data_IF_189813474187
#
_entry.id   IF_189813474187
#
_cell.length_a   1.000
_cell.length_b   1.000
_cell.length_c   1.000
_cell.angle_alpha   90.00
_cell.angle_beta   90.00
_cell.angle_gamma   90.00
#
_symmetry.space_group_name_H-M   'P 1'
#
loop_
_entity.id
_entity.type
_entity.pdbx_description
1 polymer ?
#
# COMPACT_ATOMS: atom_id res chain seq x y z
N UNK A 1 77.74 -13.89 -27.71
CA UNK A 1 76.93 -12.88 -27.27
C UNK A 1 75.56 -13.99 -26.98
N UNK A 2 74.96 -13.27 -25.72
CA UNK A 2 74.33 -13.82 -25.12
C UNK A 2 72.68 -12.72 -25.25
N UNK A 3 71.73 -12.72 -25.70
CA UNK A 3 70.67 -12.03 -25.74
C UNK A 3 69.59 -12.50 -24.43
N UNK A 4 69.47 -11.56 -23.82
CA UNK A 4 68.99 -11.90 -22.44
C UNK A 4 67.57 -11.02 -22.83
N UNK A 5 66.08 -12.29 -23.06
CA UNK A 5 65.17 -11.18 -23.30
C UNK A 5 64.38 -11.30 -21.89
N UNK A 6 64.49 -9.99 -21.51
CA UNK A 6 63.15 -9.71 -20.14
C UNK A 6 61.74 -9.70 -20.62
N UNK A 7 60.73 -10.62 -20.52
CA UNK A 7 59.21 -10.84 -20.16
C UNK A 7 58.94 -9.38 -19.10
N UNK A 8 58.74 -8.39 -19.29
CA UNK A 8 57.71 -7.74 -18.23
C UNK A 8 56.34 -8.14 -18.55
N UNK A 9 55.79 -8.67 -16.84
CA UNK A 9 54.66 -9.31 -16.69
C UNK A 9 54.25 -8.10 -16.03
N UNK A 10 52.56 -7.62 -16.66
CA UNK A 10 52.20 -6.28 -16.57
C UNK A 10 51.45 -6.95 -15.78
N UNK A 11 51.59 -6.99 -14.41
CA UNK A 11 49.82 -7.22 -13.73
C UNK A 11 48.67 -6.27 -13.87
N UNK A 12 47.76 -7.08 -14.48
CA UNK A 12 46.55 -6.08 -14.94
C UNK A 12 45.76 -6.07 -12.86
N UNK A 13 46.10 -5.49 -12.10
CA UNK A 13 45.11 -4.89 -11.21
C UNK A 13 43.62 -4.92 -11.59
N UNK A 14 42.57 -5.95 -11.41
CA UNK A 14 41.39 -5.22 -11.62
C UNK A 14 40.63 -4.42 -10.42
N UNK A 15 40.50 -4.05 -11.07
CA UNK A 15 39.91 -3.07 -9.90
C UNK A 15 38.43 -3.21 -10.18
N UNK A 16 38.18 -4.53 -8.80
CA UNK A 16 36.88 -4.81 -8.54
C UNK A 16 36.01 -2.98 -8.19
N UNK A 17 35.16 -2.94 -8.93
CA UNK A 17 34.04 -1.56 -8.35
C UNK A 17 33.34 -2.11 -7.53
N UNK A 18 33.16 -1.09 -5.95
CA UNK A 18 33.20 -1.70 -5.23
C UNK A 18 32.05 -1.17 -4.26
N UNK A 19 30.64 -1.40 -4.06
CA UNK A 19 29.83 -0.86 -3.61
C UNK A 19 29.89 0.14 -2.09
N UNK A 20 29.70 1.33 -2.21
CA UNK A 20 30.17 2.28 -1.01
C UNK A 20 29.33 1.60 0.07
N UNK A 21 29.42 1.44 1.41
CA UNK A 21 29.05 1.05 1.97
C UNK A 21 29.02 2.30 3.15
N UNK A 22 28.00 2.52 3.63
CA UNK A 22 27.63 4.36 4.48
C UNK A 22 26.54 3.72 5.36
N UNK A 23 27.26 4.28 6.66
CA UNK A 23 26.94 4.20 7.82
C UNK A 23 26.73 5.75 8.77
N UNK A 24 25.56 6.01 9.03
CA UNK A 24 25.38 7.48 9.49
C UNK A 24 24.37 7.42 10.49
N UNK A 25 24.81 8.16 11.28
CA UNK A 25 23.39 8.80 12.74
C UNK A 25 23.29 9.88 12.73
N UNK A 26 21.86 10.23 13.25
CA UNK A 26 21.90 11.89 13.99
C UNK A 26 20.81 11.41 14.37
N UNK A 27 20.27 12.52 16.12
CA UNK A 27 19.59 13.00 16.30
C UNK A 27 18.53 13.24 16.13
N UNK A 28 17.15 12.99 16.20
CA UNK A 28 16.33 13.07 15.46
C UNK A 28 15.09 13.36 16.45
N UNK A 29 14.06 14.15 15.95
CA UNK A 29 12.28 14.39 16.78
C UNK A 29 11.93 13.32 17.30
N UNK A 30 11.50 12.90 18.11
CA UNK A 30 10.63 11.61 18.22
C UNK A 30 9.68 11.59 17.29
N UNK A 31 9.06 12.42 17.15
CA UNK A 31 7.80 12.79 16.03
C UNK A 31 7.94 13.63 15.29
N UNK A 32 9.18 13.68 14.82
CA UNK A 32 10.00 14.11 13.41
C UNK A 32 9.26 13.49 12.22
N UNK A 33 9.43 14.13 10.57
CA UNK A 33 9.10 13.61 9.82
C UNK A 33 10.74 13.25 9.31
N UNK A 34 10.18 12.24 8.48
CA UNK A 34 11.06 11.21 8.01
C UNK A 34 11.08 11.06 6.52
N UNK A 35 11.65 11.84 5.78
CA UNK A 35 11.59 11.71 4.06
C UNK A 35 12.96 10.89 3.41
N UNK A 36 12.41 9.80 2.80
CA UNK A 36 13.48 9.19 2.16
C UNK A 36 12.98 9.34 0.82
N UNK A 37 13.48 9.13 -0.16
CA UNK A 37 13.39 9.51 -1.56
C UNK A 37 14.93 8.17 -2.19
N UNK A 38 14.50 7.25 -2.74
CA UNK A 38 15.39 5.73 -3.46
C UNK A 38 14.90 5.93 -4.78
N UNK A 39 15.20 5.65 -5.89
CA UNK A 39 15.24 5.13 -7.00
C UNK A 39 14.82 3.54 -7.71
N UNK A 40 15.83 3.22 -6.91
CA UNK A 40 15.83 1.30 -7.41
C UNK A 40 16.37 0.90 -6.32
N UNK A 41 16.00 -0.46 -5.89
CA UNK A 41 16.71 -1.46 -4.40
C UNK A 41 15.61 -1.93 -3.42
N UNK A 42 15.47 -1.34 -2.76
CA UNK A 42 14.81 -1.65 -1.46
C UNK A 42 15.06 -0.68 -0.17
N UNK A 43 13.83 -0.50 0.50
CA UNK A 43 13.92 0.62 1.73
C UNK A 43 13.12 -0.10 2.60
N UNK A 44 14.34 -0.42 3.45
CA UNK A 44 13.72 -1.19 5.13
C UNK A 44 13.73 -0.05 5.89
N UNK A 45 12.25 0.30 6.42
CA UNK A 45 12.66 1.30 7.53
C UNK A 45 11.79 0.13 8.51
N UNK A 46 12.91 0.77 9.78
CA UNK A 46 11.82 -0.20 11.47
C UNK A 46 11.91 0.83 12.62
N UNK A 47 10.88 1.00 13.42
CA UNK A 47 10.55 2.20 14.17
C UNK A 47 11.45 1.47 15.71
N UNK A 48 12.32 2.08 16.20
CA UNK A 48 12.76 1.76 17.61
C UNK A 48 12.75 3.04 18.46
N UNK A 49 12.90 2.37 19.39
CA UNK A 49 12.96 3.61 20.68
C UNK A 49 13.80 4.23 21.13
N UNK A 50 14.60 4.79 20.38
CA UNK A 50 15.71 5.68 20.59
C UNK A 50 15.20 7.07 19.41
N UNK A 51 15.71 8.43 20.25
CA UNK A 51 15.42 9.47 19.46
C UNK A 51 16.61 9.78 18.38
N UNK A 52 16.84 9.17 17.51
CA UNK A 52 17.56 8.86 16.59
C UNK A 52 17.38 8.53 15.27
N UNK A 53 18.17 8.76 13.71
CA UNK A 53 17.92 8.22 12.86
C UNK A 53 18.61 7.60 12.27
N UNK A 54 19.18 6.24 12.05
CA UNK A 54 20.02 5.88 11.76
C UNK A 54 19.68 5.01 9.93
N UNK A 55 20.96 5.32 9.16
CA UNK A 55 20.87 4.87 7.73
C UNK A 55 21.85 4.03 7.72
N UNK A 56 22.43 3.10 7.22
CA UNK A 56 22.82 1.90 6.20
C UNK A 56 22.50 1.92 4.96
N UNK A 57 23.61 2.41 4.10
CA UNK A 57 23.04 2.22 2.31
C UNK A 57 24.02 1.83 1.95
N UNK A 58 23.89 0.54 0.92
CA UNK A 58 24.69 0.30 0.22
C UNK A 58 24.62 1.02 -1.39
N UNK A 59 25.28 1.51 -1.54
CA UNK A 59 25.11 2.42 -2.92
C UNK A 59 26.35 1.44 -3.96
N UNK A 60 25.02 1.06 -5.15
CA UNK A 60 26.03 0.92 -6.18
C UNK A 60 26.38 2.12 -6.82
N UNK A 61 26.94 1.14 -7.92
CA UNK A 61 27.86 2.23 -9.07
C UNK A 61 26.50 2.77 -9.92
N UNK A 62 27.21 4.50 -10.05
CA UNK A 62 25.76 5.05 -10.76
C UNK A 62 24.95 5.97 -9.73
N UNK A 63 25.27 5.52 -8.31
CA UNK A 63 24.94 6.52 -7.33
C UNK A 63 25.91 7.83 -7.07
N UNK A 64 25.73 8.84 -7.14
CA UNK A 64 26.31 10.13 -7.04
C UNK A 64 26.87 10.15 -5.55
N UNK A 65 25.58 9.90 -4.36
CA UNK A 65 25.94 10.30 -2.64
C UNK A 65 24.32 10.12 -2.33
N UNK A 66 24.69 9.77 -1.38
CA UNK A 66 23.73 9.44 -0.17
C UNK A 66 23.67 11.20 0.35
N UNK A 67 22.54 11.76 0.64
CA UNK A 67 22.53 13.13 1.08
C UNK A 67 21.05 12.41 2.65
N UNK A 68 21.92 12.56 3.91
CA UNK A 68 21.43 12.54 5.19
C UNK A 68 21.78 13.89 5.93
N UNK A 69 20.11 14.65 5.93
CA UNK A 69 20.36 15.67 7.01
C UNK A 69 19.47 15.72 7.68
N UNK A 70 19.54 16.37 9.07
CA UNK A 70 18.37 16.51 10.03
C UNK A 70 18.11 18.07 10.35
N UNK A 71 17.32 19.03 9.99
CA UNK A 71 17.08 20.31 10.63
C UNK A 71 15.89 20.14 11.07
N UNK A 72 15.92 20.47 12.38
CA UNK A 72 14.44 20.56 13.61
C UNK A 72 13.90 19.25 13.71
N UNK A 73 12.82 18.79 13.36
CA UNK A 73 11.92 18.12 13.37
C UNK A 73 11.87 17.34 11.86
N UNK A 74 12.27 17.27 10.87
CA UNK A 74 12.77 16.77 9.86
C UNK A 74 14.19 16.14 9.31
N UNK A 75 13.86 15.18 9.01
CA UNK A 75 15.32 14.62 8.66
C UNK A 75 14.90 13.88 7.48
N UNK A 76 16.12 14.32 6.29
CA UNK A 76 16.03 13.72 4.61
C UNK A 76 17.45 13.28 4.64
N UNK A 77 16.65 11.87 3.87
CA UNK A 77 17.78 10.85 3.38
C UNK A 77 17.30 10.61 2.01
N UNK A 78 18.09 11.03 0.87
CA UNK A 78 17.98 10.61 -0.63
C UNK A 78 19.41 10.16 -1.11
N UNK A 79 18.77 9.36 -2.00
CA UNK A 79 19.81 8.92 -3.09
C UNK A 79 20.02 9.61 -4.05
N UNK A 80 21.05 10.45 -4.26
CA UNK A 80 21.45 11.65 -5.79
C UNK A 80 21.65 10.80 -6.49
N UNK A 81 21.26 10.61 -7.93
CA UNK A 81 21.77 9.84 -8.92
C UNK A 81 22.74 11.51 -9.26
N UNK A 82 23.39 11.12 -10.03
CA UNK A 82 24.38 11.68 -11.69
C UNK A 82 23.12 12.34 -12.63
N UNK A 83 23.49 13.43 -12.84
CA UNK A 83 23.07 14.16 -13.59
C UNK A 83 23.44 13.67 -15.78
N UNK A 84 22.14 13.28 -16.44
CA UNK A 84 22.28 12.80 -17.74
C UNK A 84 22.70 11.71 -17.92
N UNK A 85 22.91 10.46 -16.86
CA UNK A 85 23.19 9.52 -16.95
C UNK A 85 21.78 8.42 -17.05
N UNK A 86 21.29 6.85 -17.84
CA UNK A 86 20.66 6.12 -16.85
C UNK A 86 21.20 5.52 -15.55
N UNK A 87 20.67 5.36 -14.80
CA UNK A 87 20.71 4.93 -13.79
C UNK A 87 20.33 3.51 -14.39
N UNK A 88 21.24 2.20 -13.92
CA UNK A 88 21.10 1.13 -13.31
C UNK A 88 21.58 0.25 -12.92
N UNK A 89 21.73 1.19 -11.48
CA UNK A 89 22.46 0.55 -10.65
C UNK A 89 20.78 0.33 -9.15
N UNK A 90 21.32 -0.31 -7.99
CA UNK A 90 20.43 -0.69 -7.31
C UNK A 90 21.16 0.17 -6.26
N UNK A 91 20.53 0.64 -4.92
CA UNK A 91 20.46 1.30 -3.90
C UNK A 91 19.85 0.89 -2.68
N UNK A 92 20.44 0.15 -1.69
CA UNK A 92 19.46 -0.82 -0.77
C UNK A 92 19.84 0.72 0.71
N UNK A 93 18.99 0.33 1.01
CA UNK A 93 18.58 0.79 2.35
C UNK A 93 17.95 0.85 3.36
N UNK A 94 18.83 0.69 4.54
CA UNK A 94 18.54 -0.34 5.77
C UNK A 94 18.47 1.26 7.02
N UNK A 95 17.29 0.96 7.01
CA UNK A 95 16.70 2.87 8.38
C UNK A 95 16.03 2.32 9.04
N UNK A 96 16.45 2.90 10.37
CA UNK A 96 15.67 2.84 11.81
C UNK A 96 15.74 4.34 12.15
N UNK A 97 14.09 4.47 12.87
CA UNK A 97 14.05 5.63 12.47
C UNK A 97 13.16 5.81 14.07
N UNK A 98 13.15 6.75 14.73
CA UNK A 98 12.24 7.35 16.36
C UNK A 98 10.13 6.19 15.91
N UNK A 99 9.85 5.12 16.53
CA UNK A 99 8.64 4.78 16.06
C UNK A 99 7.84 5.51 16.30
N UNK A 100 7.47 6.48 16.90
CA UNK A 100 6.50 7.35 16.62
C UNK A 100 6.99 8.69 15.63
N UNK A 101 7.89 8.64 14.34
CA UNK A 101 8.16 9.67 13.57
C UNK A 101 6.86 9.23 12.09
N UNK A 102 6.48 10.07 11.31
CA UNK A 102 5.94 10.20 10.62
C UNK A 102 7.32 10.36 9.27
N UNK A 103 6.45 9.28 8.43
CA UNK A 103 6.77 9.25 7.29
C UNK A 103 6.84 9.51 5.96
N UNK A 104 7.60 9.55 5.00
CA UNK A 104 7.35 9.91 3.08
C UNK A 104 8.52 9.77 2.77
N UNK A 105 8.03 8.53 2.08
CA UNK A 105 8.72 7.44 1.24
C UNK A 105 8.43 7.70 -0.02
N UNK A 106 9.25 7.93 -0.99
CA UNK A 106 8.85 8.33 -2.50
C UNK A 106 10.34 7.03 -3.21
N UNK A 107 9.66 6.14 -4.04
CA UNK A 107 10.46 5.39 -4.86
C UNK A 107 9.85 5.63 -6.11
N UNK A 108 11.07 4.64 -7.23
CA UNK A 108 10.91 4.35 -8.44
C UNK A 108 10.32 3.60 -8.68
N UNK A 109 11.57 2.25 -8.50
CA UNK A 109 12.07 1.08 -8.92
C UNK A 109 12.70 0.38 -7.68
N UNK A 110 11.74 0.85 -6.43
CA UNK A 110 12.38 0.09 -5.30
C UNK A 110 11.29 -1.07 -4.22
N UNK A 111 11.36 -1.72 -4.01
CA UNK A 111 10.64 -2.46 -2.53
C UNK A 111 10.34 -1.51 -1.64
N UNK A 112 9.56 -1.14 -0.51
CA UNK A 112 9.66 -0.47 0.44
C UNK A 112 8.59 -1.78 1.74
N UNK A 113 9.69 -2.06 2.45
CA UNK A 113 9.50 -2.61 3.56
C UNK A 113 9.52 -2.10 5.02
N UNK A 114 8.24 -1.63 5.70
CA UNK A 114 8.49 -1.14 7.08
C UNK A 114 7.52 -1.89 7.90
N UNK A 115 8.22 -1.64 9.18
CA UNK A 115 7.51 -2.43 10.37
C UNK A 115 8.00 -1.45 11.48
N UNK A 116 7.16 -1.91 12.58
CA UNK A 116 7.43 -0.79 13.94
C UNK A 116 6.84 0.68 13.84
N UNK A 117 6.66 1.23 12.66
CA UNK A 117 6.57 2.96 12.71
C UNK A 117 5.26 2.77 13.00
N UNK A 118 5.09 3.56 13.98
CA UNK A 118 3.57 4.46 14.25
C UNK A 118 2.67 5.56 14.31
N UNK A 119 3.72 6.30 13.24
CA UNK A 119 3.23 8.14 12.88
C UNK A 119 2.86 7.88 11.63
N UNK A 120 2.45 8.61 11.13
CA UNK A 120 1.35 8.72 9.80
C UNK A 120 2.41 8.32 9.45
N UNK A 121 1.84 7.90 8.10
CA UNK A 121 2.66 7.37 6.74
C UNK A 121 1.96 7.87 5.33
N UNK A 122 2.72 8.61 4.06
CA UNK A 122 3.02 8.71 3.26
C UNK A 122 3.80 7.88 1.84
N UNK A 123 3.28 6.83 1.70
CA UNK A 123 4.26 5.91 0.71
C UNK A 123 3.84 6.39 -0.67
N UNK A 124 4.94 6.11 -1.61
CA UNK A 124 4.97 6.72 -3.18
C UNK A 124 5.60 5.44 -3.82
N UNK A 125 5.10 5.13 -4.72
CA UNK A 125 6.19 3.79 -5.51
C UNK A 125 5.18 3.92 -7.11
N UNK A 126 6.45 4.02 -8.26
CA UNK A 126 6.03 4.05 -9.31
C UNK A 126 5.97 2.74 -9.83
N UNK A 127 7.00 1.68 -9.56
CA UNK A 127 7.59 0.85 -9.65
C UNK A 127 7.96 -0.07 -8.22
N UNK A 128 7.00 -1.42 -8.20
CA UNK A 128 7.73 -2.17 -6.52
C UNK A 128 6.52 -2.71 -5.53
N UNK A 129 6.96 -3.14 -4.87
CA UNK A 129 5.94 -3.92 -3.76
C UNK A 129 5.99 -2.84 -2.46
N UNK A 130 4.81 -2.41 -1.60
CA UNK A 130 5.05 -1.61 -0.73
C UNK A 130 4.34 -2.69 0.16
N UNK A 131 5.09 -2.75 1.43
CA UNK A 131 4.76 -3.84 2.53
C UNK A 131 4.95 -3.01 3.92
N UNK A 132 4.04 -2.45 4.85
CA UNK A 132 3.61 -1.66 5.71
C UNK A 132 3.00 -2.12 6.76
N UNK A 133 2.55 -1.41 7.90
CA UNK A 133 1.96 -1.52 9.06
C UNK A 133 1.50 -0.73 9.04
N UNK A 134 -0.12 -0.55 9.55
CA UNK A 134 -1.23 0.47 9.77
C UNK A 134 -0.95 0.67 11.16
N UNK A 135 -1.14 1.60 12.24
CA UNK A 135 -1.02 1.51 13.98
C UNK A 135 -2.69 2.90 13.94
N UNK A 136 -2.39 3.35 14.63
CA UNK A 136 -3.77 4.30 14.95
C UNK A 136 -3.81 6.00 14.18
N UNK A 137 -2.38 5.86 13.59
CA UNK A 137 -2.49 7.08 12.86
C UNK A 137 -2.93 6.91 10.87
N UNK A 138 -2.90 7.62 10.32
CA UNK A 138 -3.40 7.63 9.16
C UNK A 138 -2.44 7.81 8.16
N UNK A 139 -2.81 6.75 6.98
CA UNK A 139 -1.63 6.08 6.01
C UNK A 139 -2.09 6.78 4.43
N UNK A 140 -1.70 6.92 3.92
CA UNK A 140 -1.82 7.18 2.32
C UNK A 140 -0.77 6.46 1.21
N UNK A 141 -1.26 5.84 0.76
CA UNK A 141 -0.54 4.95 0.07
C UNK A 141 -0.84 5.43 -1.89
N UNK A 142 0.39 5.04 -2.45
CA UNK A 142 -0.13 5.32 -3.69
C UNK A 142 0.76 4.80 -4.84
N UNK A 143 0.61 3.74 -5.39
CA UNK A 143 1.03 2.40 -6.30
C UNK A 143 1.07 2.67 -7.78
N UNK A 144 1.94 2.76 -8.62
CA UNK A 144 1.45 2.48 -10.03
C UNK A 144 1.19 1.20 -10.65
N UNK A 145 2.33 0.38 -10.01
CA UNK A 145 2.72 -1.04 -10.40
C UNK A 145 2.84 -1.64 -9.57
N UNK A 146 2.90 -2.71 -8.78
CA UNK A 146 3.07 -3.57 -7.94
C UNK A 146 1.86 -3.82 -7.22
N UNK A 147 2.46 -4.70 -6.05
CA UNK A 147 1.14 -5.11 -4.82
C UNK A 147 1.67 -4.67 -3.70
N UNK A 148 0.22 -4.26 -2.87
CA UNK A 148 0.59 -3.46 -1.24
C UNK A 148 0.18 -4.18 -0.43
N UNK A 149 0.98 -4.70 0.59
CA UNK A 149 0.46 -5.52 1.72
C UNK A 149 0.08 -4.67 2.88
N UNK A 150 -1.17 -4.01 3.71
CA UNK A 150 -0.71 -3.70 4.60
C UNK A 150 -1.66 -4.64 5.65
N UNK A 151 -0.78 -4.61 6.98
CA UNK A 151 -0.65 -5.11 8.47
C UNK A 151 -1.63 -4.15 9.30
N UNK A 152 -2.56 -4.43 9.69
CA UNK A 152 -3.30 -2.74 10.57
C UNK A 152 -3.15 -3.84 12.53
N UNK A 153 -3.29 -3.00 13.39
CA UNK A 153 -2.79 -3.19 14.94
C UNK A 153 -4.14 -2.92 15.10
N UNK A 154 -5.06 -2.87 14.76
CA UNK A 154 -6.85 -2.66 15.48
C UNK A 154 -6.62 -1.19 15.55
N UNK A 155 -6.25 -0.85 14.97
CA UNK A 155 -6.06 0.82 14.85
C UNK A 155 -7.28 1.94 14.40
N UNK A 156 -7.32 3.28 14.68
CA UNK A 156 -8.04 4.25 14.03
C UNK A 156 -7.79 4.48 13.46
N UNK A 157 -6.83 4.58 12.48
CA UNK A 157 -6.72 5.38 11.75
C UNK A 157 -6.99 5.36 10.42
N UNK A 158 -7.06 6.27 9.53
CA UNK A 158 -7.73 5.88 7.83
C UNK A 158 -6.92 5.81 6.97
N UNK A 159 -7.19 4.73 6.37
CA UNK A 159 -6.40 3.99 5.13
C UNK A 159 -6.78 4.54 3.96
N UNK A 160 -5.81 5.49 2.95
CA UNK A 160 -6.46 5.85 1.65
C UNK A 160 -5.37 4.96 0.62
N UNK A 161 -5.76 4.28 -0.07
CA UNK A 161 -4.74 3.41 -0.88
C UNK A 161 -5.26 3.69 -2.69
N UNK A 162 -4.93 3.86 -3.26
CA UNK A 162 -4.70 4.20 -4.42
C UNK A 162 -3.43 3.07 -5.11
N UNK A 163 -4.30 2.10 -6.20
CA UNK A 163 -2.84 1.48 -6.97
C UNK A 163 -3.30 1.28 -8.93
N UNK A 164 -3.01 1.59 -9.24
CA UNK A 164 -2.73 1.50 -10.97
C UNK A 164 -3.16 0.09 -11.39
N UNK A 165 -2.09 -0.91 -11.00
CA UNK A 165 -2.10 -1.80 -11.37
C UNK A 165 -1.09 -2.92 -10.35
N UNK A 166 -1.91 -3.96 -9.99
CA UNK A 166 -1.29 -4.17 -8.59
C UNK A 166 -2.03 -4.42 -7.74
N UNK A 167 -2.14 -6.04 -7.15
CA UNK A 167 -2.85 -6.08 -6.01
C UNK A 167 -3.28 -5.64 -4.66
N UNK A 168 -4.32 -4.86 -4.06
CA UNK A 168 -4.29 -4.67 -2.37
C UNK A 168 -4.81 -5.71 -1.67
N UNK A 169 -3.43 -6.07 -0.68
CA UNK A 169 -4.28 -7.02 0.58
C UNK A 169 -3.61 -6.59 1.63
N UNK A 170 -4.92 -6.17 2.12
CA UNK A 170 -5.47 -5.19 3.95
C UNK A 170 -5.67 -6.12 4.44
N UNK A 171 -5.53 -6.44 5.37
CA UNK A 171 -5.32 -7.46 6.84
C UNK A 171 -5.35 -6.34 8.47
N UNK A 172 -6.45 -6.46 8.92
CA UNK A 172 -6.51 -6.38 10.14
C UNK A 172 -6.31 -4.49 10.67
N UNK A 173 -7.00 -3.85 8.73
CA UNK A 173 -7.01 -2.28 9.31
C UNK A 173 -7.64 -1.86 10.03
N UNK A 174 -7.87 -0.04 9.91
CA UNK A 174 -8.87 0.49 10.56
C UNK A 174 -10.07 0.97 10.28
N UNK A 175 -11.37 1.05 10.67
CA UNK A 175 -12.48 0.69 10.82
C UNK A 175 -13.14 1.79 9.37
N UNK A 176 -12.05 2.94 9.16
CA UNK A 176 -12.49 3.63 7.95
C UNK A 176 -11.40 3.52 6.69
N UNK A 177 -11.80 3.38 5.32
CA UNK A 177 -10.90 3.25 4.58
C UNK A 177 -11.78 3.74 3.32
N UNK A 178 -10.57 4.46 2.40
CA UNK A 178 -10.70 4.77 1.22
C UNK A 178 -9.74 4.06 -0.06
N UNK A 179 -10.14 3.27 -1.10
CA UNK A 179 -9.55 2.44 -1.55
C UNK A 179 -9.94 2.34 -3.31
N UNK A 180 -9.07 2.65 -4.51
CA UNK A 180 -9.27 3.24 -5.55
C UNK A 180 -7.82 2.27 -6.30
N UNK A 181 -8.80 1.26 -7.42
CA UNK A 181 -7.31 0.71 -8.43
C UNK A 181 -8.53 0.73 -9.55
N UNK A 182 -7.45 0.23 -10.37
CA UNK A 182 -7.98 0.61 -12.09
C UNK A 182 -7.34 -0.99 -12.31
N UNK A 183 -6.22 -1.65 -12.04
CA UNK A 183 -6.29 -3.17 -12.59
C UNK A 183 -5.80 -3.85 -11.37
N UNK A 184 -6.19 -5.10 -10.98
CA UNK A 184 -5.58 -5.98 -9.89
C UNK A 184 -6.75 -5.77 -8.44
N UNK A 185 -6.88 -7.18 -7.92
CA UNK A 185 -7.15 -7.60 -7.06
C UNK A 185 -7.32 -7.08 -5.56
N UNK A 186 -8.52 -6.87 -5.07
CA UNK A 186 -8.54 -6.10 -3.51
C UNK A 186 -9.08 -7.51 -2.84
N UNK A 187 -7.96 -7.70 -1.57
CA UNK A 187 -8.43 -8.58 -0.50
C UNK A 187 -8.60 -7.91 0.88
N UNK A 188 -9.91 -7.57 1.63
CA UNK A 188 -10.00 -6.79 2.54
C UNK A 188 -10.63 -7.74 3.91
N UNK A 189 -9.74 -7.75 4.67
CA UNK A 189 -10.17 -8.00 6.10
C UNK A 189 -10.29 -6.98 7.11
N UNK A 190 -11.00 -7.26 8.01
CA UNK A 190 -11.93 -6.20 8.92
C UNK A 190 -12.41 -6.69 9.96
N UNK A 191 -11.63 -5.94 11.33
CA UNK A 191 -11.98 -6.88 12.82
C UNK A 191 -13.95 -5.63 12.78
N UNK A 192 -13.88 -4.47 12.25
CA UNK A 192 -14.57 -3.69 12.09
C UNK A 192 -14.84 -2.90 11.26
N UNK A 193 -15.90 -2.85 10.55
CA UNK A 193 -16.04 -1.29 9.94
C UNK A 193 -17.06 -0.56 10.10
N UNK A 194 -16.79 0.76 9.64
CA UNK A 194 -17.44 1.91 9.81
C UNK A 194 -17.76 2.93 8.71
N UNK A 195 -16.76 2.76 7.68
CA UNK A 195 -17.01 3.71 6.22
C UNK A 195 -16.27 2.86 5.09
N UNK A 196 -16.35 2.46 4.39
CA UNK A 196 -15.57 2.24 3.37
C UNK A 196 -16.12 2.88 1.88
N UNK A 197 -15.28 3.40 1.01
CA UNK A 197 -14.99 3.87 0.02
C UNK A 197 -14.15 2.90 -0.91
N UNK A 198 -14.96 2.77 -2.01
CA UNK A 198 -13.85 1.47 -2.78
C UNK A 198 -14.41 1.56 -4.22
N UNK A 199 -13.27 1.32 -4.79
CA UNK A 199 -13.58 1.57 -6.71
C UNK A 199 -12.41 1.05 -7.01
N UNK A 200 -13.47 -0.40 -8.11
CA UNK A 200 -12.09 -0.89 -8.68
C UNK A 200 -12.77 -0.46 -10.25
N UNK A 201 -11.78 -1.01 -11.39
CA UNK A 201 -12.25 -0.68 -13.12
C UNK A 201 -12.05 -2.18 -13.52
N UNK A 202 -10.89 -2.69 -13.34
CA UNK A 202 -10.76 -3.98 -13.30
C UNK A 202 -10.09 -4.82 -12.43
N UNK A 203 -10.69 -5.99 -11.68
CA UNK A 203 -10.43 -7.16 -10.13
C UNK A 203 -11.43 -6.91 -9.69
N UNK A 204 -11.43 -8.41 -9.00
CA UNK A 204 -12.20 -8.91 -8.23
C UNK A 204 -12.11 -7.94 -6.46
N UNK A 205 -13.12 -7.71 -5.74
CA UNK A 205 -12.90 -7.16 -4.42
C UNK A 205 -13.58 -7.81 -3.74
N UNK A 206 -12.70 -8.74 -2.70
CA UNK A 206 -13.11 -9.59 -1.56
C UNK A 206 -13.12 -8.90 -0.19
N UNK A 207 -14.19 -8.18 0.49
CA UNK A 207 -14.21 -7.27 1.64
C UNK A 207 -15.09 -8.32 3.06
N UNK A 208 -14.58 -8.69 3.66
CA UNK A 208 -14.85 -9.64 5.03
C UNK A 208 -15.07 -8.52 6.48
N UNK A 209 -15.59 -8.27 6.96
CA UNK A 209 -15.91 -7.32 7.70
C UNK A 209 -16.07 -8.34 9.18
N UNK A 210 -16.00 -8.55 10.40
CA UNK A 210 -16.08 -9.44 11.52
C UNK A 210 -17.09 -8.43 12.04
N UNK A 211 -17.32 -7.61 12.31
CA UNK A 211 -18.72 -6.27 13.02
C UNK A 211 -18.61 -5.42 11.74
N UNK A 212 -20.13 -4.74 11.75
CA UNK A 212 -20.15 -3.29 11.29
C UNK A 212 -20.87 -2.34 12.59
N UNK A 213 -20.24 -0.83 12.42
CA UNK A 213 -20.92 -0.01 13.57
C UNK A 213 -22.23 0.29 13.15
N UNK A 214 -22.74 0.81 13.78
CA UNK A 214 -24.53 0.84 13.82
C UNK A 214 -24.78 1.90 12.72
N UNK A 215 -23.94 2.75 12.44
CA UNK A 215 -23.99 3.82 11.66
C UNK A 215 -23.27 3.33 9.94
N UNK A 216 -22.95 1.88 10.41
CA UNK A 216 -22.06 1.89 8.82
C UNK A 216 -22.03 2.54 6.90
N UNK A 217 -21.19 3.15 6.88
CA UNK A 217 -21.43 3.72 5.14
C UNK A 217 -20.32 2.57 4.45
N UNK A 218 -21.24 1.90 3.61
CA UNK A 218 -20.14 1.27 2.84
C UNK A 218 -20.49 1.63 1.49
N UNK A 219 -19.67 2.23 0.06
CA UNK A 219 -20.05 2.06 -0.85
C UNK A 219 -18.92 2.15 -2.09
N UNK A 220 -18.96 0.77 -2.54
CA UNK A 220 -18.29 0.00 -3.75
C UNK A 220 -18.82 0.54 -4.68
N UNK A 221 -18.18 0.00 -5.81
CA UNK A 221 -18.36 0.65 -7.00
C UNK A 221 -17.31 -0.30 -8.08
N UNK A 222 -17.61 -1.07 -9.06
CA UNK A 222 -16.91 -1.92 -9.79
C UNK A 222 -17.60 -1.63 -11.11
N UNK A 223 -16.12 -1.98 -12.09
CA UNK A 223 -16.66 -1.77 -13.78
C UNK A 223 -16.71 -3.13 -14.11
N UNK A 224 -15.58 -3.92 -13.80
CA UNK A 224 -15.19 -4.72 -14.36
C UNK A 224 -14.52 -6.38 -13.20
N UNK A 225 -15.57 -7.32 -12.99
CA UNK A 225 -14.85 -8.01 -11.89
C UNK A 225 -16.02 -8.16 -10.57
N UNK A 226 -15.77 -9.15 -10.04
CA UNK A 226 -16.83 -9.81 -8.98
C UNK A 226 -16.80 -9.15 -7.53
N UNK A 227 -17.79 -8.54 -7.11
CA UNK A 227 -17.67 -7.85 -5.57
C UNK A 227 -18.30 -8.98 -4.56
N UNK A 228 -17.03 -9.66 -3.71
CA UNK A 228 -17.88 -10.31 -2.80
C UNK A 228 -17.62 -9.96 -1.28
N UNK A 229 -18.43 -9.58 -0.81
CA UNK A 229 -19.35 -8.79 0.52
C UNK A 229 -19.25 -10.24 1.61
N UNK A 230 -18.32 -10.39 2.81
CA UNK A 230 -18.50 -11.40 3.77
C UNK A 230 -19.04 -10.63 4.76
N UNK A 231 -20.35 -10.63 5.68
CA UNK A 231 -20.41 -9.74 6.71
C UNK A 231 -21.20 -10.22 7.58
N UNK A 232 -21.27 -9.62 8.86
CA UNK A 232 -21.82 -10.64 10.31
C UNK A 232 -23.18 -10.50 9.84
N UNK A 233 -23.76 -11.78 10.24
CA UNK A 233 -25.37 -12.55 10.53
C UNK A 233 -26.34 -11.34 10.93
N UNK A 234 -26.01 -10.47 11.80
CA UNK A 234 -27.23 -9.80 13.00
C UNK A 234 -26.31 -7.89 12.09
N UNK A 235 -27.18 -7.32 10.88
CA UNK A 235 -27.07 -6.29 10.55
C UNK A 235 -28.45 -5.18 10.92
N UNK A 236 -27.66 -4.12 10.81
CA UNK A 236 -28.62 -2.84 10.98
C UNK A 236 -28.56 -1.80 9.99
N UNK A 237 -28.51 -2.52 8.88
CA UNK A 237 -28.41 -1.59 7.86
C UNK A 237 -29.52 -2.19 6.66
N UNK A 238 -29.27 -1.31 5.83
CA UNK A 238 -30.29 -0.81 4.38
C UNK A 238 -28.93 -0.90 3.32
N UNK A 239 -29.73 -2.15 2.55
CA UNK A 239 -29.21 -2.27 1.17
C UNK A 239 -29.68 -1.44 -0.01
N UNK A 240 -28.55 -0.89 -0.79
CA UNK A 240 -29.06 -0.66 -2.12
C UNK A 240 -28.05 -1.60 -3.40
N UNK A 241 -28.35 -2.26 -3.91
CA UNK A 241 -27.32 -2.92 -4.84
C UNK A 241 -28.29 -3.31 -5.84
N UNK A 242 -27.00 -3.12 -7.20
CA UNK A 242 -27.46 -3.30 -8.40
C UNK A 242 -26.21 -3.69 -9.69
N UNK A 243 -26.59 -4.28 -10.56
CA UNK A 243 -25.57 -4.37 -11.59
C UNK A 243 -26.53 -4.09 -12.76
N UNK A 244 -25.76 -3.84 -13.90
CA UNK A 244 -26.07 -3.79 -15.29
C UNK A 244 -26.24 -5.12 -15.97
N UNK A 245 -24.79 -5.55 -15.50
CA UNK A 245 -24.73 -7.24 -16.68
C UNK A 245 -23.91 -7.86 -15.54
N UNK A 246 -24.74 -8.45 -15.32
CA UNK A 246 -24.13 -9.64 -13.95
C UNK A 246 -25.62 -9.84 -12.90
N UNK A 247 -25.45 -10.57 -11.75
CA UNK A 247 -26.02 -11.28 -10.59
C UNK A 247 -25.87 -10.64 -9.63
N UNK A 248 -26.72 -11.30 -8.75
CA UNK A 248 -26.76 -10.18 -7.53
C UNK A 248 -27.45 -11.60 -6.98
N UNK A 249 -26.47 -12.07 -5.88
CA UNK A 249 -26.23 -13.41 -5.31
C UNK A 249 -26.03 -12.38 -3.33
N UNK A 250 -27.59 -13.08 -2.72
CA UNK A 250 -27.79 -12.24 -1.60
C UNK A 250 -28.23 -13.56 -0.52
N UNK A 251 -27.14 -14.21 0.52
CA UNK A 251 -27.98 -15.05 1.28
C UNK A 251 -28.37 -14.09 2.36
N UNK A 252 -29.03 -13.07 2.92
CA UNK A 252 -29.32 -12.47 3.73
C UNK A 252 -31.52 -12.10 3.91
N UNK A 253 -31.82 -12.11 2.69
CA UNK A 253 -33.11 -12.25 2.74
C UNK A 253 -33.76 -12.05 1.08
N UNK A 254 -33.99 -11.15 0.70
CA UNK A 254 -35.10 -11.18 -0.57
C UNK A 254 -34.23 -11.32 -2.06
N UNK A 255 -34.88 -11.58 -3.04
CA UNK A 255 -34.00 -12.04 -4.45
C UNK A 255 -34.36 -10.69 -5.27
N UNK A 256 -33.30 -10.92 -6.04
CA UNK A 256 -33.06 -9.57 -6.72
C UNK A 256 -34.14 -9.48 -7.69
N UNK A 257 -34.36 -8.60 -8.30
CA UNK A 257 -35.76 -8.22 -9.82
C UNK A 257 -35.15 -7.34 -11.03
N UNK A 258 -35.31 -7.81 -11.36
CA UNK A 258 -34.65 -6.99 -13.19
C UNK A 258 -35.68 -5.77 -12.87
N UNK A 259 -34.20 -4.55 -13.33
CA UNK A 259 -34.66 -3.04 -13.47
C UNK A 259 -35.43 -2.73 -14.69
N UNK A 260 -35.24 -3.89 -15.65
CA UNK A 260 -36.26 -3.91 -16.75
C UNK A 260 -36.72 -5.09 -17.21
N UNK A 261 -37.92 -5.01 -18.14
CA UNK A 261 -38.25 -6.53 -18.71
C UNK A 261 -37.68 -6.73 -19.69
N UNK A 262 -37.09 -6.22 -20.69
CA UNK A 262 -36.78 -6.53 -21.76
C UNK A 262 -34.90 -5.89 -21.67
N UNK A 263 -34.48 -4.91 -20.67
CA UNK A 263 -33.28 -5.23 -20.65
C UNK A 263 -32.38 -5.50 -20.35
N UNK A 264 -30.84 -5.22 -19.96
CA UNK A 264 -30.48 -6.13 -18.46
C UNK A 264 -30.47 -5.13 -17.36
N UNK A 265 -29.55 -5.62 -15.97
CA UNK A 265 -29.60 -5.03 -14.75
C UNK A 265 -30.60 -5.68 -13.83
N UNK A 266 -30.01 -6.00 -12.57
CA UNK A 266 -30.68 -6.29 -11.86
C UNK A 266 -30.46 -5.31 -10.27
N UNK A 267 -31.22 -5.56 -9.34
CA UNK A 267 -31.55 -4.66 -8.84
C UNK A 267 -32.24 -5.34 -7.07
N UNK A 268 -31.34 -4.75 -5.96
CA UNK A 268 -31.92 -5.61 -4.76
C UNK A 268 -31.85 -4.08 -3.64
N UNK A 269 -33.00 -3.94 -3.41
CA UNK A 269 -32.99 -3.26 -2.26
C UNK A 269 -34.14 -3.14 -0.75
N UNK A 270 -33.31 -4.08 0.12
CA UNK A 270 -33.83 -4.45 1.65
C UNK A 270 -33.62 -3.67 2.81
N UNK A 271 -34.25 -4.02 3.75
CA UNK A 271 -33.71 -3.46 5.39
C UNK A 271 -33.38 -4.60 5.97
N UNK A 272 -32.23 -4.50 6.61
CA UNK A 272 -32.24 -5.68 7.92
C UNK A 272 -31.90 -4.42 9.23
N UNK A 273 -32.90 -4.95 10.18
CA UNK A 273 -33.28 -4.48 11.55
C UNK A 273 -33.64 -2.78 11.48
N UNK A 274 -33.60 -1.71 11.95
CA UNK A 274 -33.92 -0.72 11.70
C UNK A 274 -33.12 0.44 10.66
N UNK A 275 -32.40 -0.40 10.02
CA UNK A 275 -31.44 0.23 8.94
C UNK A 275 -30.66 1.60 9.06
N UNK A 276 -29.76 1.52 10.44
CA UNK A 276 -29.26 3.16 10.63
C UNK A 276 -27.97 2.87 9.80
N UNK A 277 -27.45 1.81 10.19
CA UNK A 277 -26.16 1.86 8.28
C UNK A 277 -27.06 1.45 6.92
N UNK A 278 -25.63 2.07 6.15
CA UNK A 278 -26.50 1.93 4.65
C UNK A 278 -24.94 1.05 4.15
N UNK A 279 -25.37 0.39 3.38
CA UNK A 279 -24.72 -0.10 2.60
C UNK A 279 -25.41 -0.16 0.52
N UNK A 280 -24.05 0.63 -0.38
CA UNK A 280 -24.44 0.62 -1.55
C UNK A 280 -23.56 0.05 -2.41
N UNK A 281 -23.92 -0.80 -3.25
CA UNK A 281 -23.27 -1.73 -4.14
C UNK A 281 -23.37 -1.82 -5.86
N UNK A 282 -22.54 -1.26 -6.46
CA UNK A 282 -23.14 -0.99 -7.82
C UNK A 282 -21.85 -1.64 -8.66
N UNK A 283 -22.33 -3.10 -9.39
CA UNK A 283 -21.52 -3.44 -10.75
C UNK A 283 -21.74 -2.73 -11.73
N UNK A 284 -21.14 -2.85 -12.77
CA UNK A 284 -21.41 -2.62 -14.17
C UNK A 284 -21.41 -4.47 -14.76
N UNK A 285 -20.38 -4.87 -15.32
CA UNK A 285 -20.02 -6.23 -15.48
C UNK A 285 -19.22 -7.07 -13.98
N UNK A 286 -20.12 -8.21 -14.01
CA UNK A 286 -19.95 -9.35 -12.63
C UNK A 286 -20.70 -9.02 -11.86
N UNK A 287 -20.87 -10.34 -10.95
CA UNK A 287 -21.29 -10.54 -9.86
C UNK A 287 -21.61 -9.96 -8.58
N UNK A 288 -22.42 -9.30 -8.11
CA UNK A 288 -22.32 -8.81 -6.77
C UNK A 288 -22.88 -10.39 -5.55
N UNK A 289 -21.79 -10.77 -5.05
CA UNK A 289 -22.17 -11.31 -3.48
C UNK A 289 -22.17 -11.04 -2.23
N UNK A 290 -23.11 -10.96 -1.64
CA UNK A 290 -23.32 -10.54 -0.51
C UNK A 290 -23.87 -11.53 0.79
N UNK A 291 -22.92 -12.24 1.41
CA UNK A 291 -23.23 -13.59 2.31
C UNK A 291 -22.77 -13.18 3.44
N UNK A 292 -23.40 -13.97 4.66
CA UNK A 292 -22.47 -13.86 6.12
C UNK A 292 -21.67 -14.78 5.77
N UNK A 293 -20.93 -14.80 7.18
CA UNK A 293 -19.50 -15.99 7.60
C UNK A 293 -20.06 -17.40 7.67
#
# INVERSE_FOLDING_TARGET
MRVAVTVAVALLLAQTARAEEIDKSAQADPRGEVFIGNVAGEVQVTGWDRNEVHVKADLSEGAERLDFKTSGARTTIEVVLPRGHSYQGSTDLVIQVPRNSSLVINTVSADQTIKDVRGTQRLQAVSGMIQTELWNEDMELKNVSGDVIVKGHDGKGVLRATSVSGGLRLEDIGPEMELNTVTGDMRVRVAELSKARIRTTNGDLELRAAKLTDDVRIDAEGINGDLRFRLPRQLDTEFDISTFNGEIDNCFGPKPHRTSEYGPGNALRFKEGNGDGRIRIKALNGTVEICNH
#
